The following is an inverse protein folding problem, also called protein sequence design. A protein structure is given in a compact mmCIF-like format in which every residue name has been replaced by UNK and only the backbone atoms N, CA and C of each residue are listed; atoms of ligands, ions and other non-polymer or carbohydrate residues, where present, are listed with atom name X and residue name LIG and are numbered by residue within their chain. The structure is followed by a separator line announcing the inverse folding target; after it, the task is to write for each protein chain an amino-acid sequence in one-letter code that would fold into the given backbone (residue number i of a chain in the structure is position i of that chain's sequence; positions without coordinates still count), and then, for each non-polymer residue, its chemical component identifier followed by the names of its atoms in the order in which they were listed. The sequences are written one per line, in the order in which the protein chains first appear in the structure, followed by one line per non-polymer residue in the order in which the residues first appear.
data_IF_462606846248
#
_entry.id   IF_462606846248
#
_cell.length_a   1.000
_cell.length_b   1.000
_cell.length_c   1.000
_cell.angle_alpha   90.00
_cell.angle_beta   90.00
_cell.angle_gamma   90.00
#
_symmetry.space_group_name_H-M   'P 1'
#
loop_
_entity.id
_entity.type
_entity.pdbx_description
1 polymer ?
#
# COMPACT_ATOMS: atom_id res chain seq x y z
N UNK A 1 -23.13 -8.92 6.69
CA UNK A 1 -23.11 -8.11 5.65
C UNK A 1 -21.14 -8.44 5.42
N UNK A 2 -20.93 -8.85 4.39
CA UNK A 2 -19.69 -8.33 4.05
C UNK A 2 -18.80 -7.40 3.75
N UNK A 3 -17.86 -6.75 4.28
CA UNK A 3 -17.37 -5.35 4.69
C UNK A 3 -17.31 -4.88 3.05
N UNK A 4 -17.34 -4.18 2.83
CA UNK A 4 -17.19 -3.52 1.58
C UNK A 4 -15.56 -2.92 1.72
N UNK A 5 -14.78 -2.85 0.43
CA UNK A 5 -13.77 -2.63 0.20
C UNK A 5 -13.60 -1.23 0.79
N UNK A 6 -14.52 -0.41 0.67
CA UNK A 6 -14.48 0.95 0.52
C UNK A 6 -14.22 1.51 2.42
N UNK A 7 -14.86 0.42 3.05
CA UNK A 7 -14.95 0.47 4.62
C UNK A 7 -13.35 0.59 4.83
N UNK A 8 -12.53 -0.07 4.03
CA UNK A 8 -11.23 -0.03 4.85
C UNK A 8 -10.85 1.22 4.35
N UNK A 9 -10.94 2.58 3.71
CA UNK A 9 -10.51 3.10 3.30
C UNK A 9 -10.91 4.59 3.73
N UNK A 10 -12.24 4.63 3.34
CA UNK A 10 -12.86 6.08 3.37
C UNK A 10 -13.10 6.05 4.91
N UNK A 11 -12.79 7.14 4.98
CA UNK A 11 -13.15 8.12 6.37
C UNK A 11 -11.59 7.75 7.41
N UNK A 12 -10.69 6.61 6.96
CA UNK A 12 -10.16 6.30 7.70
C UNK A 12 -9.10 7.59 8.62
N UNK A 13 -8.20 7.62 9.60
CA UNK A 13 -7.27 8.74 9.72
C UNK A 13 -5.77 8.06 9.60
N UNK A 14 -5.14 8.82 8.78
CA UNK A 14 -3.51 8.09 8.31
C UNK A 14 -2.80 8.81 9.79
N UNK A 15 -2.03 7.65 10.39
CA UNK A 15 -1.76 7.60 11.21
C UNK A 15 -0.40 7.86 11.33
N UNK A 16 0.68 7.24 10.06
CA UNK A 16 1.67 7.65 9.69
C UNK A 16 2.02 7.56 8.21
N UNK A 17 3.12 8.35 8.19
CA UNK A 17 3.77 8.17 6.51
C UNK A 17 5.48 7.52 6.51
N UNK A 18 5.40 6.43 5.95
CA UNK A 18 7.07 6.51 6.27
C UNK A 18 7.72 5.44 4.90
N UNK A 19 8.78 5.18 4.51
CA UNK A 19 9.66 4.49 3.35
C UNK A 19 9.01 3.01 4.05
N UNK A 20 8.48 2.28 2.80
CA UNK A 20 8.95 0.77 2.83
C UNK A 20 10.54 0.10 3.56
N UNK A 21 10.00 -0.74 4.23
CA UNK A 21 11.21 -1.30 4.95
C UNK A 21 11.64 -2.73 3.34
N UNK A 22 12.82 -3.11 4.39
CA UNK A 22 13.07 -4.14 3.49
C UNK A 22 12.10 -5.18 2.92
N UNK A 23 11.70 -6.26 3.91
CA UNK A 23 10.90 -6.86 3.81
C UNK A 23 9.12 -6.14 3.05
N UNK A 24 8.93 -5.19 3.09
CA UNK A 24 8.01 -4.66 2.91
C UNK A 24 8.32 -4.41 1.17
N UNK A 25 9.26 -3.94 0.65
CA UNK A 25 10.11 -3.77 -0.49
C UNK A 25 9.95 -5.46 -1.57
N UNK A 26 10.61 -6.50 -0.73
CA UNK A 26 10.33 -7.38 -0.95
C UNK A 26 9.52 -8.55 -1.20
N UNK A 27 7.80 -8.40 -0.48
CA UNK A 27 6.88 -8.79 -0.40
C UNK A 27 5.88 -7.83 -1.56
N UNK A 28 6.10 -6.74 -1.96
CA UNK A 28 5.51 -5.91 -2.88
C UNK A 28 6.38 -5.73 -4.32
N UNK A 29 7.10 -6.67 -4.50
CA UNK A 29 8.06 -7.08 -5.82
C UNK A 29 8.55 -5.94 -6.15
N UNK A 30 9.69 -4.75 -5.28
CA UNK A 30 10.42 -3.32 -5.36
C UNK A 30 11.89 -3.98 -5.15
N UNK A 31 12.05 -5.25 -5.21
CA UNK A 31 13.62 -5.57 -4.43
C UNK A 31 14.33 -5.31 -5.19
N UNK A 32 14.20 -4.74 -7.42
CA UNK A 32 14.84 -4.44 -8.15
C UNK A 32 15.62 -3.25 -8.53
N UNK A 33 14.51 -2.31 -7.26
CA UNK A 33 15.19 -1.00 -6.77
C UNK A 33 16.12 -0.42 -5.99
N UNK A 34 17.33 -0.54 -5.93
CA UNK A 34 18.74 -0.52 -5.20
C UNK A 34 18.42 1.24 -4.74
N UNK A 35 18.07 1.52 -3.70
CA UNK A 35 18.44 3.13 -3.21
C UNK A 35 17.02 3.98 -2.97
N UNK A 36 16.26 3.71 -3.42
CA UNK A 36 14.72 4.51 -3.48
C UNK A 36 14.08 3.33 -3.18
N UNK A 37 13.36 4.16 -1.65
CA UNK A 37 11.91 3.10 -0.88
C UNK A 37 11.04 3.88 -0.94
N UNK A 38 9.90 3.79 -1.98
CA UNK A 38 8.55 4.22 -1.93
C UNK A 38 8.06 4.19 -0.59
N UNK A 39 7.13 5.91 0.07
CA UNK A 39 6.40 5.34 1.22
C UNK A 39 5.23 5.33 0.54
N UNK A 40 4.60 4.73 2.24
CA UNK A 40 3.74 3.94 2.46
C UNK A 40 2.99 5.16 3.09
N UNK A 41 1.13 4.49 3.53
CA UNK A 41 0.48 5.55 4.12
C UNK A 41 -0.13 3.93 5.19
N UNK A 42 -0.11 4.47 6.62
CA UNK A 42 -0.73 3.49 7.53
C UNK A 42 -2.20 4.27 7.85
N UNK A 43 -2.88 3.25 7.84
CA UNK A 43 -4.24 3.68 8.87
C UNK A 43 -4.91 3.32 10.06
N UNK A 44 -5.03 4.11 10.70
CA UNK A 44 -5.73 3.66 12.01
C UNK A 44 -6.52 2.35 11.95
N UNK A 45 -6.84 1.84 11.06
CA UNK A 45 -7.29 0.24 11.11
C UNK A 45 -6.17 -0.25 11.01
N UNK A 46 -5.19 -0.43 10.94
CA UNK A 46 -3.92 -0.98 10.22
C UNK A 46 -4.00 -1.52 9.41
N UNK A 47 -4.66 -1.04 7.98
CA UNK A 47 -4.63 -1.34 6.86
C UNK A 47 -3.32 -0.74 6.50
N UNK A 48 -2.40 -0.89 5.40
CA UNK A 48 -0.98 -0.49 4.41
C UNK A 48 -1.55 -0.46 3.82
N UNK A 49 -1.47 1.37 2.55
CA UNK A 49 -1.45 1.95 1.62
C UNK A 49 0.12 1.60 1.08
N UNK A 50 0.49 0.62 -0.57
CA UNK A 50 1.31 0.33 -0.75
C UNK A 50 1.52 1.19 -2.52
N UNK A 51 2.36 1.74 -3.22
CA UNK A 51 2.27 2.20 -4.29
C UNK A 51 2.90 1.02 -5.51
N UNK A 52 1.80 0.90 -6.34
CA UNK A 52 2.17 -0.39 -7.30
C UNK A 52 3.78 0.23 -8.36
N UNK A 53 4.24 -0.18 -9.09
CA UNK A 53 4.90 0.64 -9.74
C UNK A 53 4.27 0.99 -10.59
N UNK A 54 4.68 2.05 -11.22
CA UNK A 54 4.10 2.92 -12.17
C UNK A 54 4.20 1.99 -13.60
N UNK A 55 3.50 2.24 -14.93
CA UNK A 55 3.76 1.62 -16.15
C UNK A 55 5.16 1.24 -16.81
N UNK A 56 5.98 2.54 -16.99
CA UNK A 56 7.23 2.58 -17.17
C UNK A 56 8.76 1.83 -16.05
N UNK A 57 7.84 1.21 -14.91
CA UNK A 57 8.46 0.77 -14.15
C UNK A 57 9.49 1.50 -13.82
N UNK A 58 9.70 2.86 -13.35
CA UNK A 58 10.19 3.97 -13.14
C UNK A 58 9.98 4.61 -11.62
N UNK A 59 8.74 4.31 -11.15
CA UNK A 59 8.40 5.18 -9.95
C UNK A 59 7.08 4.73 -9.10
N UNK A 60 7.05 4.97 -8.21
CA UNK A 60 5.36 4.96 -7.49
C UNK A 60 4.64 5.31 -8.25
N UNK A 61 3.09 4.37 -8.85
CA UNK A 61 2.02 4.57 -9.80
C UNK A 61 0.86 3.87 -8.55
N UNK A 62 0.10 3.39 -8.90
CA UNK A 62 -1.22 3.36 -8.46
C UNK A 62 -1.32 3.22 -7.03
N UNK A 63 -2.11 2.97 -6.15
CA UNK A 63 -2.04 2.70 -5.08
C UNK A 63 -3.19 1.51 -4.56
N UNK A 64 -2.83 0.78 -3.92
CA UNK A 64 -3.17 -0.94 -3.97
C UNK A 64 -3.10 -1.10 -1.88
N UNK A 65 -3.82 -1.63 -1.02
CA UNK A 65 -4.10 -1.90 0.32
C UNK A 65 -3.52 -3.24 0.52
N UNK A 66 -2.97 -3.37 1.70
CA UNK A 66 -2.94 -4.90 2.11
C UNK A 66 -4.06 -4.44 3.71
N UNK A 67 -4.98 -4.91 4.37
CA UNK A 67 -5.93 -4.64 5.37
C UNK A 67 -4.92 -5.18 6.43
N UNK A 68 -5.53 -4.98 7.87
CA UNK A 68 -5.31 -6.02 8.93
C UNK A 68 -5.03 -7.29 9.15
N UNK A 69 -5.78 -7.84 8.46
CA UNK A 69 -6.17 -9.38 8.12
C UNK A 69 -4.91 -9.80 7.11
N UNK A 70 -4.33 -9.25 6.19
CA UNK A 70 -2.90 -9.27 5.04
C UNK A 70 -4.05 -9.58 3.92
N UNK A 71 -5.54 -9.57 4.09
CA UNK A 71 -6.07 -9.54 2.22
C UNK A 71 -5.86 -8.71 1.86
N UNK A 72 -5.48 -8.78 0.57
CA UNK A 72 -5.37 -7.53 -0.52
C UNK A 72 -6.19 -7.21 -0.92
N UNK A 73 -6.28 -5.26 -0.97
CA UNK A 73 -7.12 -4.50 -2.03
C UNK A 73 -6.80 -3.42 -2.74
N UNK A 74 -7.92 -3.03 -3.59
CA UNK A 74 -7.46 -2.13 -4.50
C UNK A 74 -9.03 -1.47 -4.45
N UNK A 75 -9.38 -0.17 -5.01
CA UNK A 75 -10.17 0.55 -5.75
C UNK A 75 -9.91 0.64 -7.54
N UNK A 76 -11.34 0.01 -8.01
CA UNK A 76 -10.64 0.01 -9.56
C UNK A 76 -11.66 1.08 -10.06
N UNK A 77 -11.55 2.24 -10.89
CA UNK A 77 -12.71 3.25 -11.22
C UNK A 77 -13.95 2.32 -12.06
#
# INVERSE_FOLDING_TARGET
MEPNTDDQIEGQRIVAIRKMSDTELERVGWTARRGNSPPVIELDSGAILYPSMDPEGNGPGALFGIGADDEAFFISP
#
